data_IF_821159709277
#
_entry.id   IF_821159709277
#
_cell.length_a   1.000
_cell.length_b   1.000
_cell.length_c   1.000
_cell.angle_alpha   90.00
_cell.angle_beta   90.00
_cell.angle_gamma   90.00
#
_symmetry.space_group_name_H-M   'P 1'
#
loop_
_entity.id
_entity.type
_entity.pdbx_description
1 polymer ?
#
# COMPACT_ATOMS: atom_id res chain seq x y z
N UNK A 1 -11.72 -9.29 -15.76
CA UNK A 1 -10.01 -8.58 -15.96
C UNK A 1 -10.68 -7.83 -14.63
N UNK A 2 -9.24 -7.71 -13.76
CA UNK A 2 -9.15 -6.86 -12.69
C UNK A 2 -9.27 -5.49 -13.48
N UNK A 3 -10.08 -4.49 -12.44
CA UNK A 3 -10.70 -3.41 -12.87
C UNK A 3 -10.07 -2.30 -12.29
N UNK A 4 -9.97 -2.79 -10.39
CA UNK A 4 -9.49 -1.79 -9.45
C UNK A 4 -8.75 -2.11 -8.52
N UNK A 5 -8.37 -1.52 -7.71
CA UNK A 5 -6.99 -1.89 -6.36
C UNK A 5 -7.61 -2.71 -5.58
N UNK A 6 -8.36 -2.69 -5.37
CA UNK A 6 -9.50 -3.59 -4.30
C UNK A 6 -9.83 -5.12 -4.82
N UNK A 7 -9.82 -5.00 -6.08
CA UNK A 7 -10.07 -6.43 -6.81
C UNK A 7 -8.71 -7.10 -7.09
N UNK A 8 -7.81 -6.88 -6.83
CA UNK A 8 -6.36 -7.57 -6.15
C UNK A 8 -5.90 -8.48 -5.18
N UNK A 9 -4.95 -9.19 -5.47
CA UNK A 9 -5.22 -10.50 -3.80
C UNK A 9 -3.78 -10.13 -3.88
N UNK A 10 -3.15 -9.68 -2.68
CA UNK A 10 -1.36 -9.53 -2.62
C UNK A 10 -0.92 -10.88 -2.77
N UNK A 11 -1.18 -11.90 -2.30
CA UNK A 11 -0.76 -13.66 -2.68
C UNK A 11 -0.69 -14.05 -4.43
N UNK A 12 -1.14 -13.22 -5.04
CA UNK A 12 -0.94 -13.36 -6.37
C UNK A 12 0.10 -12.37 -6.73
N UNK A 13 0.65 -11.81 -6.45
CA UNK A 13 1.36 -10.44 -6.67
C UNK A 13 2.95 -11.05 -5.90
N UNK A 14 4.07 -10.65 -6.31
CA UNK A 14 5.29 -11.23 -5.61
C UNK A 14 5.98 -10.08 -5.00
N UNK A 15 6.15 -10.40 -3.74
CA UNK A 15 6.45 -9.40 -2.79
C UNK A 15 8.24 -9.12 -3.56
N UNK A 16 8.24 -7.95 -3.80
CA UNK A 16 9.84 -7.19 -4.17
C UNK A 16 10.78 -7.44 -3.28
N UNK A 17 10.74 -7.68 -2.08
CA UNK A 17 11.88 -7.69 -0.63
C UNK A 17 11.77 -9.31 -0.44
N UNK A 18 10.96 -10.26 -1.23
CA UNK A 18 10.85 -11.95 -0.55
C UNK A 18 11.85 -12.07 0.29
N UNK A 19 13.60 -12.28 -0.48
CA UNK A 19 14.85 -12.66 -0.12
C UNK A 19 15.11 -11.41 1.34
N UNK A 20 14.82 -10.51 1.20
CA UNK A 20 14.89 -9.96 2.28
C UNK A 20 13.77 -10.76 3.84
N UNK A 21 12.61 -10.38 3.53
CA UNK A 21 11.95 -11.17 3.78
C UNK A 21 12.15 -12.64 4.66
N UNK A 22 12.78 -13.43 4.10
CA UNK A 22 12.98 -14.91 3.94
C UNK A 22 14.46 -15.05 4.65
N UNK A 23 15.14 -14.26 4.30
CA UNK A 23 16.26 -13.59 5.67
C UNK A 23 16.27 -13.53 7.02
N UNK A 24 14.96 -12.22 6.81
CA UNK A 24 14.32 -11.85 7.87
C UNK A 24 13.97 -12.97 9.33
N UNK A 25 12.71 -13.42 8.45
CA UNK A 25 12.04 -14.91 9.10
C UNK A 25 13.06 -16.34 9.90
N UNK A 26 13.97 -16.29 8.81
CA UNK A 26 14.93 -17.18 9.34
C UNK A 26 16.00 -16.73 11.02
N UNK A 27 16.38 -15.51 10.82
CA UNK A 27 17.32 -14.92 11.35
C UNK A 27 17.48 -14.06 12.38
N UNK A 28 15.97 -13.13 12.33
CA UNK A 28 15.88 -12.45 13.08
C UNK A 28 14.16 -12.17 13.27
N UNK A 29 13.27 -12.70 13.15
CA UNK A 29 11.74 -12.90 12.67
C UNK A 29 10.87 -11.52 14.19
N UNK A 30 11.91 -11.65 14.84
CA UNK A 30 11.03 -10.29 15.78
C UNK A 30 11.62 -9.34 15.88
N UNK A 31 12.49 -9.34 14.85
CA UNK A 31 12.90 -7.68 14.25
C UNK A 31 14.64 -8.13 14.91
N UNK A 32 15.15 -6.89 14.75
CA UNK A 32 17.17 -6.29 15.10
C UNK A 32 16.45 -4.69 15.22
N UNK A 33 17.91 -4.50 15.93
CA UNK A 33 17.94 -3.08 15.44
C UNK A 33 19.56 -3.08 15.15
N UNK A 34 19.75 -2.58 13.87
CA UNK A 34 20.42 -2.43 12.88
C UNK A 34 20.89 -0.44 12.94
N UNK A 35 22.61 -0.57 12.97
CA UNK A 35 23.18 0.92 12.74
C UNK A 35 23.39 1.33 11.25
N UNK A 36 23.13 2.11 11.06
CA UNK A 36 23.08 3.11 10.14
C UNK A 36 23.70 4.00 9.32
N UNK A 37 25.23 3.82 8.73
CA UNK A 37 25.93 5.39 8.82
C UNK A 37 25.17 6.00 7.81
N UNK A 38 25.72 7.19 7.82
CA UNK A 38 25.02 8.44 6.99
C UNK A 38 26.31 8.53 6.50
N UNK A 39 25.94 9.65 5.19
CA UNK A 39 27.39 10.09 4.18
C UNK A 39 28.02 11.03 4.91
N UNK A 40 27.44 11.40 6.13
CA UNK A 40 28.66 12.54 7.03
C UNK A 40 28.68 11.54 7.82
N UNK A 41 28.98 10.46 7.85
CA UNK A 41 29.84 10.02 8.69
C UNK A 41 28.91 9.51 10.42
N UNK A 42 27.57 9.91 10.27
CA UNK A 42 26.69 9.81 11.73
C UNK A 42 26.41 8.41 12.05
N UNK A 43 26.52 7.66 12.90
CA UNK A 43 26.22 6.44 13.03
C UNK A 43 24.78 6.63 14.00
N UNK A 44 23.39 5.80 13.32
CA UNK A 44 22.13 5.52 14.06
C UNK A 44 21.62 4.11 13.89
N UNK A 45 21.17 4.28 15.23
CA UNK A 45 20.20 2.74 15.54
C UNK A 45 18.62 3.09 15.18
N UNK A 46 18.44 2.01 14.12
CA UNK A 46 17.36 1.87 14.16
C UNK A 46 16.48 0.98 14.84
N UNK A 47 15.28 0.43 14.41
CA UNK A 47 14.02 -1.10 14.70
C UNK A 47 14.18 -1.15 13.20
N UNK A 48 14.48 -2.62 13.16
CA UNK A 48 13.62 -3.09 11.77
C UNK A 48 13.13 -4.50 11.77
N UNK A 49 12.42 -4.83 11.24
CA UNK A 49 10.93 -5.64 11.28
C UNK A 49 10.55 -5.90 10.40
N UNK A 50 10.99 -7.11 9.11
CA UNK A 50 10.20 -7.09 7.69
C UNK A 50 8.80 -7.93 7.99
N UNK A 51 9.20 -9.28 8.47
CA UNK A 51 8.61 -9.67 9.27
C UNK A 51 7.09 -9.47 9.58
N UNK A 52 6.92 -7.91 10.65
CA UNK A 52 6.18 -7.48 11.13
C UNK A 52 5.40 -6.99 10.08
N UNK A 53 6.73 -5.65 9.23
CA UNK A 53 6.04 -5.28 8.43
C UNK A 53 5.35 -5.75 7.17
N UNK A 54 5.53 -6.97 6.60
CA UNK A 54 4.79 -7.96 5.42
C UNK A 54 3.76 -7.92 6.02
N UNK A 55 3.53 -8.81 7.48
CA UNK A 55 2.11 -8.54 8.01
C UNK A 55 1.07 -7.25 8.20
N UNK A 56 1.57 -6.29 8.44
CA UNK A 56 0.75 -5.14 8.50
C UNK A 56 0.30 -4.92 7.03
N UNK A 57 1.60 -5.30 5.98
CA UNK A 57 0.78 -4.66 5.05
C UNK A 57 -0.35 -5.24 4.46
N UNK A 58 -0.24 -6.81 4.67
CA UNK A 58 -1.46 -7.93 3.98
C UNK A 58 -2.61 -7.58 4.90
N UNK A 59 -2.76 -7.26 6.27
CA UNK A 59 -3.58 -6.88 7.34
C UNK A 59 -4.37 -5.65 6.43
N UNK A 60 -3.89 -4.59 6.65
CA UNK A 60 -4.31 -3.03 6.06
C UNK A 60 -4.78 -3.14 4.48
N UNK A 61 -3.99 -3.91 3.92
CA UNK A 61 -4.51 -4.09 2.29
C UNK A 61 -6.06 -5.18 2.30
N UNK A 62 -6.25 -5.85 3.26
CA UNK A 62 -7.18 -6.62 2.82
C UNK A 62 -8.27 -5.73 3.52
N UNK A 63 -8.27 -5.31 4.97
CA UNK A 63 -8.83 -4.51 5.67
C UNK A 63 -9.31 -3.24 4.28
N UNK A 64 -8.59 -2.55 3.69
CA UNK A 64 -8.97 -1.64 2.64
C UNK A 64 -9.94 -2.23 1.56
N UNK A 65 -9.56 -3.36 1.14
CA UNK A 65 -10.70 -4.60 0.37
C UNK A 65 -11.97 -4.30 0.59
N UNK A 66 -12.22 -4.97 1.91
CA UNK A 66 -13.03 -5.43 2.52
C UNK A 66 -14.32 -3.91 2.61
N UNK A 67 -13.02 -2.91 2.95
CA UNK A 67 -14.29 -1.73 2.99
C UNK A 67 -14.90 -1.20 1.75
N UNK A 68 -14.01 -1.24 1.04
CA UNK A 68 -14.06 -0.41 -0.85
C UNK A 68 -15.60 -1.49 -1.02
N UNK A 69 -15.47 -3.05 -0.83
CA UNK A 69 -16.82 -3.42 -1.34
C UNK A 69 -17.99 -3.56 -0.55
N UNK A 70 -17.74 -3.00 1.04
CA UNK A 70 -19.06 -3.38 1.56
C UNK A 70 -19.30 -1.63 1.65
N UNK A 71 -18.39 -0.69 1.38
CA UNK A 71 -18.82 0.76 1.00
C UNK A 71 -19.84 0.65 -0.92
N UNK A 72 -19.30 -0.11 -1.65
CA UNK A 72 -19.90 -0.53 -2.54
C UNK A 72 -21.28 -0.86 -2.80
N UNK A 73 -21.45 -1.94 -1.67
CA UNK A 73 -22.81 -2.38 -1.41
C UNK A 73 -24.05 -1.32 -0.85
N UNK A 74 -22.99 -0.52 -0.23
CA UNK A 74 -23.70 0.62 0.28
C UNK A 74 -24.04 1.98 0.31
N UNK A 75 -23.59 2.50 -1.42
CA UNK A 75 -23.72 3.32 -2.14
C UNK A 75 -24.94 4.42 -1.99
N UNK A 76 -25.91 3.42 -2.26
CA UNK A 76 -27.25 4.36 -2.19
C UNK A 76 -28.10 4.90 -1.25
N UNK A 77 -27.38 4.39 0.42
CA UNK A 77 -27.13 4.97 1.46
C UNK A 77 -26.65 5.68 2.45
N UNK A 78 -25.65 6.59 1.14
CA UNK A 78 -24.54 7.04 1.76
C UNK A 78 -24.87 8.38 0.97
N UNK A 79 -24.40 9.75 1.69
CA UNK A 79 -24.38 10.87 1.07
C UNK A 79 -23.07 10.70 -0.66
N UNK A 80 -23.38 11.33 -1.32
CA UNK A 80 -22.50 11.13 -2.60
C UNK A 80 -21.31 11.39 -2.58
N UNK A 81 -20.84 12.83 -2.00
CA UNK A 81 -19.74 13.58 -1.74
C UNK A 81 -19.09 12.79 -0.39
N UNK A 82 -19.50 11.85 0.19
CA UNK A 82 -19.12 10.98 1.56
C UNK A 82 -18.39 9.99 0.44
N UNK A 83 -19.71 9.55 -0.17
CA UNK A 83 -18.72 8.36 -0.69
C UNK A 83 -17.82 8.20 -1.67
N UNK A 84 -17.95 9.04 -2.57
CA UNK A 84 -17.05 9.33 -3.34
C UNK A 84 -15.65 9.77 -2.82
N UNK A 85 -15.36 10.57 -1.23
CA UNK A 85 -14.18 10.86 -0.91
C UNK A 85 -13.53 9.57 0.57
N UNK A 86 -14.67 8.65 0.38
CA UNK A 86 -14.19 7.58 1.70
C UNK A 86 -13.37 6.37 0.63
N UNK A 87 -14.21 6.64 -0.87
CA UNK A 87 -13.53 5.30 -1.89
C UNK A 87 -12.35 5.98 -2.17
N UNK A 88 -12.31 7.04 -2.21
CA UNK A 88 -10.74 7.54 -3.02
C UNK A 88 -9.63 7.43 -1.79
N UNK A 89 -10.11 8.03 -0.52
CA UNK A 89 -9.38 7.64 0.78
C UNK A 89 -8.52 6.01 0.79
N UNK A 90 -9.84 5.03 0.56
CA UNK A 90 -9.38 3.64 0.26
C UNK A 90 -8.05 3.21 -0.89
N UNK A 91 -8.97 4.32 -2.27
CA UNK A 91 -8.24 3.50 -3.30
C UNK A 91 -6.89 4.31 -2.82
N UNK A 92 -6.54 5.44 -2.43
CA UNK A 92 -4.80 5.76 -1.82
C UNK A 92 -4.65 4.88 -1.12
N UNK A 93 -4.99 4.45 0.26
CA UNK A 93 -4.33 3.31 1.13
C UNK A 93 -4.08 2.42 0.18
N UNK A 94 -4.90 1.50 -1.01
CA UNK A 94 -4.81 0.10 -1.19
C UNK A 94 -3.22 0.94 -2.58
N UNK A 95 -3.32 1.69 -3.03
CA UNK A 95 -1.77 2.12 -4.13
C UNK A 95 -0.90 2.17 -3.13
N UNK A 96 -0.77 2.85 -2.12
CA UNK A 96 0.42 2.93 -1.10
C UNK A 96 0.71 1.79 -0.40
N UNK A 97 0.12 0.96 -0.13
CA UNK A 97 0.18 -0.36 0.72
C UNK A 97 1.02 -1.35 -0.73
N UNK A 98 0.40 -1.18 -2.16
CA UNK A 98 0.47 -1.68 -2.98
C UNK A 98 2.40 -1.64 -3.61
N UNK A 99 2.82 -0.27 -3.32
CA UNK A 99 3.95 0.17 -3.63
C UNK A 99 4.75 -0.39 -2.60
N UNK A 100 4.45 -0.43 -1.03
CA UNK A 100 5.41 -0.66 -0.49
C UNK A 100 5.21 -2.65 -0.61
N UNK A 101 4.27 -3.17 -1.17
CA UNK A 101 4.74 -4.54 -1.68
C UNK A 101 5.88 -4.42 -2.82
N UNK A 102 5.27 -4.27 -3.83
CA UNK A 102 5.37 -4.60 -5.45
C UNK A 102 6.89 -3.84 -5.60
N UNK A 103 7.00 -2.29 -5.42
CA UNK A 103 7.66 -1.82 -5.28
C UNK A 103 9.77 -2.14 -4.80
N UNK A 104 10.44 -2.56 -5.96
CA UNK A 104 11.96 -2.90 -5.48
C UNK A 104 12.56 -1.77 -5.40
N UNK A 105 12.66 -1.10 -4.10
CA UNK A 105 13.05 -0.06 -3.78
C UNK A 105 14.92 0.10 -3.75
N UNK A 106 15.19 0.60 -4.48
CA UNK A 106 17.13 0.37 -4.65
C UNK A 106 17.47 -0.03 -3.10
N UNK A 107 18.50 -0.72 -3.94
CA UNK A 107 18.82 -2.26 -3.44
C UNK A 107 18.54 -2.18 -1.88
N UNK A 108 18.30 -3.65 -1.81
CA UNK A 108 18.00 -4.73 -0.33
C UNK A 108 19.36 -4.11 0.87
N UNK A 109 20.72 -3.81 0.01
CA UNK A 109 21.82 -3.47 0.85
C UNK A 109 22.06 -2.06 0.96
N UNK A 110 20.92 -1.00 0.55
CA UNK A 110 21.33 0.28 0.82
C UNK A 110 20.88 0.41 2.05
N UNK A 111 19.60 0.68 2.27
CA UNK A 111 18.58 0.98 3.36
C UNK A 111 17.83 0.26 3.76
N UNK A 112 18.07 -0.98 5.01
CA UNK A 112 17.24 -1.46 5.83
C UNK A 112 15.64 -1.41 6.88
N UNK A 113 15.90 0.47 6.91
CA UNK A 113 15.66 1.55 7.45
C UNK A 113 14.39 1.28 6.79
N UNK A 114 14.03 1.31 5.91
CA UNK A 114 12.60 1.26 4.74
C UNK A 114 11.37 0.18 5.43
N UNK A 115 11.95 -0.72 5.98
CA UNK A 115 10.89 -2.07 6.99
C UNK A 115 10.95 -2.08 8.62
N UNK A 116 10.55 -0.42 9.05
CA UNK A 116 10.33 -0.20 10.16
C UNK A 116 8.86 0.18 10.43
N UNK A 117 7.92 -1.04 11.09
CA UNK A 117 6.69 -1.09 10.82
C UNK A 117 6.19 -0.12 11.67
N UNK A 118 6.68 0.65 12.81
CA UNK A 118 6.24 1.88 13.37
C UNK A 118 6.06 2.97 12.78
N UNK A 119 6.88 3.43 11.82
CA UNK A 119 7.54 4.66 11.01
C UNK A 119 6.28 5.03 9.64
N UNK A 120 5.87 3.46 9.07
CA UNK A 120 4.99 3.99 8.08
C UNK A 120 3.65 3.89 8.63
N UNK A 121 3.24 2.91 9.22
CA UNK A 121 2.12 2.50 10.25
C UNK A 121 1.22 3.71 11.05
N UNK A 122 2.34 3.85 12.00
CA UNK A 122 2.03 4.96 13.15
C UNK A 122 1.69 6.02 12.42
N UNK A 123 2.42 6.82 11.52
CA UNK A 123 2.03 7.76 11.24
C UNK A 123 0.94 7.83 9.55
N UNK A 124 0.31 6.47 9.47
CA UNK A 124 -0.31 6.72 8.29
C UNK A 124 0.38 6.90 6.97
N UNK A 125 1.21 6.76 6.76
CA UNK A 125 1.86 6.56 5.11
C UNK A 125 1.27 6.32 4.18
N UNK A 126 0.26 5.51 4.26
CA UNK A 126 -0.64 4.44 3.43
C UNK A 126 -1.40 5.82 2.93
N UNK A 127 -1.63 7.01 3.76
CA UNK A 127 -2.58 8.04 2.93
C UNK A 127 -2.09 9.37 2.66
N UNK A 128 -1.17 8.86 1.88
CA UNK A 128 -0.11 9.76 1.11
C UNK A 128 -0.66 10.42 -0.25
N UNK A 129 -1.41 11.22 -0.38
CA UNK A 129 -2.67 11.88 -1.12
C UNK A 129 -1.58 12.49 -2.57
N UNK A 130 -0.37 12.80 -2.31
CA UNK A 130 0.62 13.52 -3.28
C UNK A 130 1.11 12.36 -3.89
N UNK A 131 1.77 11.48 -3.04
CA UNK A 131 2.30 10.16 -4.36
C UNK A 131 1.15 9.49 -4.85
N UNK A 132 0.16 9.38 -4.28
CA UNK A 132 -1.13 8.95 -5.25
C UNK A 132 -1.65 10.15 -6.20
N UNK A 133 -1.32 10.59 -6.17
CA UNK A 133 -1.33 11.85 -7.34
C UNK A 133 -0.67 12.43 -7.93
N UNK A 134 0.63 12.09 -8.00
CA UNK A 134 1.89 12.57 -8.21
C UNK A 134 2.04 12.66 -9.97
N UNK A 135 2.48 13.45 -10.62
CA UNK A 135 2.80 12.65 -12.13
C UNK A 135 3.69 11.27 -12.34
N UNK A 136 3.40 10.27 -12.65
CA UNK A 136 3.58 9.30 -12.42
C UNK A 136 4.84 9.10 -13.19
N UNK A 137 6.31 8.64 -12.42
CA UNK A 137 7.70 8.36 -12.39
C UNK A 137 7.37 7.17 -13.73
N UNK A 138 7.47 6.74 -14.61
CA UNK A 138 8.04 6.11 -15.77
C UNK A 138 8.85 4.79 -14.88
N UNK A 139 8.10 3.98 -13.82
CA UNK A 139 8.40 3.11 -13.09
C UNK A 139 7.51 1.57 -14.03
N UNK A 140 8.15 0.80 -13.86
CA UNK A 140 7.05 -0.76 -13.93
C UNK A 140 6.40 -0.71 -13.06
N UNK A 141 6.36 -0.22 -11.73
CA UNK A 141 5.21 -0.19 -10.95
C UNK A 141 4.07 0.34 -11.30
N UNK A 142 4.41 1.49 -11.62
CA UNK A 142 3.42 2.65 -12.08
C UNK A 142 2.77 2.14 -13.61
N UNK A 143 3.55 1.94 -14.45
CA UNK A 143 2.90 1.10 -15.68
C UNK A 143 1.99 0.38 -15.45
N UNK A 144 1.87 -0.82 -14.44
CA UNK A 144 1.43 -2.07 -14.00
C UNK A 144 -0.27 -1.51 -13.01
N UNK A 145 0.01 -0.88 -12.23
CA UNK A 145 -1.10 -0.11 -11.06
C UNK A 145 -1.30 0.64 -11.26
N UNK A 146 -0.73 1.83 -11.69
CA UNK A 146 -1.58 3.02 -11.93
C UNK A 146 -3.01 2.83 -12.67
N UNK A 147 -2.84 2.20 -13.81
CA UNK A 147 -4.19 2.41 -14.21
C UNK A 147 -5.73 1.37 -13.93
N UNK A 148 -4.93 0.72 -12.59
CA UNK A 148 -6.27 0.51 -12.02
C UNK A 148 -6.42 0.97 -10.72
N UNK A 149 -5.92 2.40 -10.57
CA UNK A 149 -6.94 3.56 -9.82
C UNK A 149 -7.93 4.24 -10.21
N UNK A 150 -8.91 4.29 -9.54
CA UNK A 150 -9.98 4.54 -9.43
C UNK A 150 -10.11 5.75 -10.42
N UNK A 151 -9.26 6.50 -9.95
CA UNK A 151 -9.35 8.15 -10.88
C UNK A 151 -8.53 7.80 -12.40
N UNK A 152 -8.24 6.47 -12.45
CA UNK A 152 -8.02 6.38 -14.10
C UNK A 152 -9.19 5.33 -14.77
N UNK A 153 -9.76 4.63 -13.81
CA UNK A 153 -11.05 4.08 -14.42
C UNK A 153 -12.31 4.57 -14.16
N UNK A 154 -12.52 5.66 -13.56
CA UNK A 154 -13.50 6.70 -13.18
C UNK A 154 -14.29 6.00 -12.15
N UNK A 155 -15.26 6.57 -10.84
CA UNK A 155 -16.02 5.87 -10.11
C UNK A 155 -17.33 5.15 -10.08
N UNK A 156 -16.96 3.94 -9.85
CA UNK A 156 -18.51 2.66 -10.26
C UNK A 156 -19.57 2.85 -9.75
N UNK A 157 -20.16 4.22 -9.89
CA UNK A 157 -21.79 4.28 -9.72
C UNK A 157 -22.60 3.68 -10.26
N UNK A 158 -23.33 2.94 -9.30
CA UNK A 158 -24.64 2.51 -9.73
C UNK A 158 -25.81 3.15 -9.52
N UNK A 159 -26.19 3.79 -10.13
CA UNK A 159 -27.44 4.83 -11.00
C UNK A 159 -28.78 3.43 -10.39
N UNK A 160 -29.67 3.66 -8.88
CA UNK A 160 -31.13 2.82 -9.13
C UNK A 160 -31.86 3.57 -10.22
N UNK A 161 -32.08 3.26 -11.40
CA UNK A 161 -33.19 3.97 -11.98
C UNK A 161 -34.72 3.54 -11.06
N UNK A 162 -35.23 3.96 -10.23
CA UNK A 162 -36.27 3.71 -9.59
C UNK A 162 -37.44 4.47 -10.77
N UNK A 163 -37.37 3.90 -12.07
CA UNK A 163 -38.32 4.03 -12.62
C UNK A 163 -39.63 3.89 -11.86
N UNK A 164 -40.60 4.75 -11.28
CA UNK A 164 -42.21 5.02 -10.73
C UNK A 164 -42.50 5.67 -12.02
#
# INVERSE_FOLDING_TARGET
MVKHLWELSLNQIPLAWSKFYEDSLLNYPEGKYIEIKTIDGQVFKTWVNPVQYKNLIEHYFNKFKIQAKDLLKNQNNIDLKDFIQQLVDIDVALYNLLFEWAFEKDSIDENPRLYNPYTYFSSKQYYNYNFYFSPIMQTSFEETYAPLRIFNQGIPIKYSFDIR
#
